data_IF_093233207121
#
_entry.id   IF_093233207121
#
_cell.length_a   1.000
_cell.length_b   1.000
_cell.length_c   1.000
_cell.angle_alpha   90.00
_cell.angle_beta   90.00
_cell.angle_gamma   90.00
#
_symmetry.space_group_name_H-M   'P 1'
#
loop_
_entity.id
_entity.type
_entity.pdbx_description
1 polymer ?
#
# COMPACT_ATOMS: atom_id res chain seq x y z
N UNK A 1 20.74 5.26 -13.07
CA UNK A 1 20.81 3.97 -12.31
C UNK A 1 19.32 4.16 -11.24
N UNK A 2 18.16 3.81 -11.11
CA UNK A 2 17.42 4.28 -9.89
C UNK A 2 17.81 3.05 -9.05
N UNK A 3 18.46 3.91 -8.14
CA UNK A 3 18.23 3.02 -6.65
C UNK A 3 16.76 2.73 -6.25
N UNK A 4 16.47 1.07 -6.34
CA UNK A 4 15.22 0.76 -5.92
C UNK A 4 16.06 1.09 -4.71
N UNK A 5 15.08 2.16 -3.69
CA UNK A 5 15.02 2.08 -2.51
C UNK A 5 13.73 0.44 -1.80
N UNK A 6 14.45 0.32 -1.44
CA UNK A 6 13.69 -1.18 -0.85
C UNK A 6 12.49 -0.87 0.09
N UNK A 7 11.47 -0.97 -0.92
CA UNK A 7 10.03 -0.90 -0.17
C UNK A 7 10.50 -1.20 1.19
N UNK A 8 10.46 -0.69 2.52
CA UNK A 8 11.01 -1.19 4.17
C UNK A 8 9.94 -2.21 4.42
N UNK A 9 8.99 -2.24 3.67
CA UNK A 9 7.06 -2.83 3.99
C UNK A 9 7.24 -4.53 3.24
N UNK A 10 8.81 -4.16 2.21
CA UNK A 10 8.87 -5.81 1.18
C UNK A 10 9.63 -6.73 2.04
N UNK A 11 10.46 -6.51 2.74
CA UNK A 11 11.08 -7.26 4.04
C UNK A 11 9.71 -7.73 5.56
N UNK A 12 9.09 -7.09 5.88
CA UNK A 12 8.16 -7.04 6.84
C UNK A 12 6.85 -7.95 6.20
N UNK A 13 6.49 -8.11 4.98
CA UNK A 13 5.49 -8.68 4.11
C UNK A 13 5.94 -10.50 4.05
N UNK A 14 7.68 -9.97 3.50
CA UNK A 14 7.74 -11.50 3.12
C UNK A 14 7.99 -12.29 4.59
N UNK A 15 8.34 -11.73 5.83
CA UNK A 15 8.62 -12.23 7.20
C UNK A 15 7.08 -12.81 7.54
N UNK A 16 6.22 -11.43 7.53
CA UNK A 16 5.13 -12.04 7.52
C UNK A 16 4.47 -13.36 7.05
N UNK A 17 5.00 -13.35 5.48
CA UNK A 17 4.18 -14.74 4.21
C UNK A 17 4.62 -15.74 4.70
N UNK A 18 6.35 -15.83 5.52
CA UNK A 18 7.34 -16.50 5.86
C UNK A 18 6.97 -17.33 7.02
N UNK A 19 6.52 -16.76 8.18
CA UNK A 19 5.28 -16.88 9.37
C UNK A 19 4.40 -17.72 9.46
N UNK A 20 3.73 -17.04 8.66
CA UNK A 20 1.99 -18.00 8.24
C UNK A 20 2.07 -19.15 7.56
N UNK A 21 3.18 -18.89 6.28
CA UNK A 21 3.27 -20.72 5.33
C UNK A 21 4.04 -21.60 6.98
N UNK A 22 4.71 -21.14 7.52
CA UNK A 22 5.49 -22.10 9.33
C UNK A 22 3.93 -22.06 9.67
N UNK A 23 3.17 -21.27 10.08
CA UNK A 23 1.81 -21.91 10.68
C UNK A 23 1.44 -22.96 10.30
N UNK A 24 1.08 -22.36 9.08
CA UNK A 24 0.16 -23.15 8.35
C UNK A 24 0.37 -24.67 7.67
N UNK A 25 1.71 -24.42 7.83
CA UNK A 25 2.82 -26.20 7.43
C UNK A 25 2.39 -26.70 8.84
N UNK A 26 2.82 -26.21 10.16
CA UNK A 26 2.42 -26.64 11.90
C UNK A 26 1.58 -27.25 11.88
N UNK A 27 0.18 -26.88 11.66
CA UNK A 27 -1.27 -26.96 11.79
C UNK A 27 -1.66 -28.33 10.68
N UNK A 28 -1.07 -27.76 9.57
CA UNK A 28 -1.36 -29.15 8.13
C UNK A 28 -0.71 -30.09 8.96
N UNK A 29 0.61 -30.55 9.69
CA UNK A 29 1.44 -31.60 10.14
C UNK A 29 0.79 -32.00 11.28
N UNK A 30 0.15 -31.26 12.06
CA UNK A 30 -0.41 -31.69 13.28
C UNK A 30 -1.92 -32.36 13.25
N UNK A 31 -2.68 -31.82 11.77
CA UNK A 31 -3.94 -31.93 12.34
C UNK A 31 -4.55 -33.64 12.07
N UNK A 32 -2.87 -34.68 11.19
CA UNK A 32 -3.76 -35.57 11.04
C UNK A 32 -3.27 -36.60 12.40
N UNK A 33 -2.88 -35.97 13.30
CA UNK A 33 -2.38 -36.55 14.75
C UNK A 33 -3.95 -36.48 15.19
N UNK A 34 -4.20 -35.26 15.27
CA UNK A 34 -5.44 -34.93 16.35
C UNK A 34 -6.52 -35.93 15.49
N UNK A 35 -6.52 -36.19 14.46
CA UNK A 35 -8.14 -36.54 13.80
C UNK A 35 -8.10 -37.91 14.00
N UNK A 36 -6.69 -38.85 13.71
CA UNK A 36 -6.17 -40.32 13.60
C UNK A 36 -5.31 -40.94 14.97
N UNK A 37 -4.57 -40.09 15.04
CA UNK A 37 -4.15 -40.59 16.76
C UNK A 37 -5.08 -40.48 17.81
N UNK A 38 -5.33 -38.97 18.00
CA UNK A 38 -5.97 -39.09 19.34
C UNK A 38 -7.70 -38.51 19.30
N UNK A 39 -8.38 -38.94 17.91
CA UNK A 39 -9.88 -38.98 17.67
C UNK A 39 -10.27 -38.21 18.23
N UNK A 40 -9.97 -36.60 18.23
CA UNK A 40 -10.58 -35.72 18.88
C UNK A 40 -11.98 -35.11 18.54
N UNK A 41 -13.18 -35.40 18.85
CA UNK A 41 -14.41 -34.92 18.46
C UNK A 41 -14.56 -33.17 17.86
N UNK A 42 -15.13 -33.07 17.29
CA UNK A 42 -15.30 -31.68 16.68
C UNK A 42 -15.18 -30.40 17.91
N UNK A 43 -15.97 -30.66 18.91
CA UNK A 43 -15.79 -29.69 19.60
C UNK A 43 -14.50 -29.44 20.53
N UNK A 44 -13.37 -30.82 20.59
CA UNK A 44 -12.23 -30.30 21.13
C UNK A 44 -10.97 -30.24 20.25
N UNK A 45 -11.52 -30.10 18.59
CA UNK A 45 -10.31 -29.64 17.44
C UNK A 45 -10.70 -28.01 17.73
N UNK A 46 -11.84 -27.86 18.04
CA UNK A 46 -12.18 -26.05 17.29
C UNK A 46 -11.62 -25.43 19.25
N UNK A 47 -11.58 -26.59 20.17
CA UNK A 47 -11.10 -26.28 21.57
C UNK A 47 -9.36 -25.85 21.30
N UNK A 48 -8.71 -27.10 20.62
CA UNK A 48 -7.61 -27.01 20.36
C UNK A 48 -6.85 -25.71 19.12
N UNK A 49 -7.92 -26.17 18.07
CA UNK A 49 -7.44 -25.55 16.69
C UNK A 49 -7.41 -23.69 16.82
N UNK A 50 -8.82 -23.52 17.94
CA UNK A 50 -9.35 -21.71 17.89
C UNK A 50 -8.48 -20.81 17.85
N UNK A 51 -7.54 -21.48 19.41
CA UNK A 51 -6.60 -20.02 19.68
C UNK A 51 -5.80 -19.83 18.97
N UNK A 52 -4.88 -20.97 17.61
CA UNK A 52 -4.16 -20.45 16.47
C UNK A 52 -4.79 -19.55 15.45
N UNK A 53 -6.10 -20.13 15.66
CA UNK A 53 -6.91 -19.48 14.10
C UNK A 53 -7.05 -18.18 14.90
N UNK A 54 -7.36 -18.06 15.86
CA UNK A 54 -8.04 -16.18 16.79
C UNK A 54 -6.89 -15.72 16.86
N UNK A 55 -5.26 -16.17 16.82
CA UNK A 55 -4.35 -14.79 16.62
C UNK A 55 -3.46 -14.71 15.16
N UNK A 56 -3.96 -16.02 14.39
CA UNK A 56 -3.70 -15.42 12.71
C UNK A 56 -4.83 -14.44 12.76
N UNK A 57 -5.94 -13.91 12.79
CA UNK A 57 -6.84 -12.68 12.51
C UNK A 57 -6.18 -12.24 13.32
N UNK A 58 -5.80 -11.84 14.67
CA UNK A 58 -5.24 -11.17 15.33
C UNK A 58 -4.27 -9.85 14.71
N UNK A 59 -3.62 -10.93 14.27
CA UNK A 59 -2.02 -10.46 13.44
C UNK A 59 -2.68 -9.76 12.45
N UNK A 60 -3.18 -10.83 11.85
CA UNK A 60 -4.09 -9.90 10.03
C UNK A 60 -4.64 -8.46 10.28
N UNK A 61 -5.43 -8.57 11.21
CA UNK A 61 -5.95 -6.85 11.74
C UNK A 61 -4.37 -6.10 11.95
N UNK A 62 -3.83 -6.44 13.08
CA UNK A 62 -3.06 -5.65 13.70
C UNK A 62 -2.43 -5.30 12.08
N UNK A 63 -1.96 -6.24 11.81
CA UNK A 63 -1.47 -5.76 10.50
C UNK A 63 -1.54 -4.85 9.76
N UNK A 64 -3.12 -4.94 9.26
CA UNK A 64 -3.96 -4.10 8.45
C UNK A 64 -3.92 -2.68 9.30
N UNK A 65 -4.07 -2.41 10.51
CA UNK A 65 -3.98 -1.42 11.01
C UNK A 65 -2.77 -0.59 10.91
N UNK A 66 -1.42 -1.52 11.40
CA UNK A 66 -0.12 -0.41 11.26
C UNK A 66 0.33 -0.26 9.66
N UNK A 67 -0.70 -0.87 8.70
CA UNK A 67 -0.42 -0.46 7.02
C UNK A 67 -0.84 0.99 7.12
N UNK A 68 -2.18 1.44 7.31
CA UNK A 68 -2.91 2.15 7.27
C UNK A 68 -2.55 3.44 8.27
N UNK A 69 -1.68 2.93 9.50
CA UNK A 69 -1.33 4.08 10.15
C UNK A 69 0.16 4.40 9.50
N UNK A 70 0.86 3.63 9.37
CA UNK A 70 2.28 4.29 8.46
C UNK A 70 1.99 4.80 6.89
N UNK A 71 0.87 4.57 6.28
CA UNK A 71 0.27 5.60 5.53
C UNK A 71 0.37 6.98 6.06
N UNK A 72 -0.39 7.43 7.07
CA UNK A 72 -0.79 8.31 7.13
C UNK A 72 0.34 9.18 8.02
N UNK A 73 1.44 8.62 8.35
CA UNK A 73 2.14 9.49 9.44
C UNK A 73 4.00 9.32 9.05
N UNK A 74 3.83 7.93 8.23
CA UNK A 74 5.43 7.65 7.42
C UNK A 74 5.68 8.05 5.91
N UNK A 75 4.89 8.01 5.56
CA UNK A 75 4.68 8.09 3.93
C UNK A 75 5.25 9.94 3.88
N UNK A 76 4.28 10.86 4.45
CA UNK A 76 4.36 11.90 4.06
C UNK A 76 5.70 12.71 4.47
N UNK A 77 5.85 12.35 5.49
CA UNK A 77 7.40 12.44 6.37
C UNK A 77 8.50 12.46 5.36
N UNK A 78 9.03 11.40 4.63
CA UNK A 78 9.63 10.53 3.47
C UNK A 78 9.72 11.13 2.31
N UNK A 79 8.45 11.40 1.83
CA UNK A 79 8.10 12.23 0.63
C UNK A 79 8.38 13.70 1.10
N UNK A 80 8.44 14.40 1.84
CA UNK A 80 8.82 15.86 2.70
C UNK A 80 10.32 16.05 2.45
N UNK A 81 10.60 15.19 2.66
CA UNK A 81 12.05 15.06 3.15
C UNK A 81 12.59 14.59 1.95
N UNK A 82 12.38 13.85 1.12
CA UNK A 82 12.86 13.50 -0.23
C UNK A 82 12.93 14.55 -1.34
N UNK A 83 11.69 15.44 -0.96
CA UNK A 83 11.32 16.52 -2.24
C UNK A 83 11.91 17.61 -1.21
N UNK A 84 11.92 18.58 -0.09
CA UNK A 84 12.86 19.20 -0.15
C UNK A 84 14.09 19.22 -0.74
N UNK A 85 15.00 18.33 -0.82
CA UNK A 85 16.42 18.24 -1.35
C UNK A 85 16.52 18.56 -2.77
N UNK A 86 15.55 18.64 -3.49
CA UNK A 86 15.10 19.12 -4.95
C UNK A 86 14.74 20.27 -5.48
N UNK A 87 15.51 20.98 -6.16
CA UNK A 87 15.42 22.47 -5.67
C UNK A 87 14.33 22.96 -7.44
N UNK A 88 14.30 22.01 -8.34
CA UNK A 88 13.77 22.04 -9.23
C UNK A 88 11.96 21.36 -9.30
N UNK A 89 11.02 22.24 -9.68
CA UNK A 89 9.86 21.83 -9.34
C UNK A 89 9.72 20.90 -10.37
N UNK A 90 9.99 20.60 -11.76
CA UNK A 90 9.23 19.59 -12.35
C UNK A 90 9.92 18.27 -11.64
N UNK A 91 11.24 18.31 -11.35
CA UNK A 91 12.29 17.31 -11.15
C UNK A 91 11.62 16.77 -9.64
N UNK A 92 10.98 17.55 -8.66
CA UNK A 92 10.00 17.37 -7.22
C UNK A 92 8.94 16.30 -8.13
N UNK A 93 8.13 17.15 -8.54
CA UNK A 93 6.84 16.56 -9.20
C UNK A 93 7.06 14.95 -10.01
N UNK A 94 8.19 14.75 -10.63
CA UNK A 94 8.30 13.23 -11.33
C UNK A 94 9.17 12.79 -9.80
N UNK A 95 9.92 12.91 -8.88
CA UNK A 95 10.31 12.48 -7.69
C UNK A 95 9.33 11.69 -6.84
N UNK A 96 8.25 12.78 -6.85
CA UNK A 96 7.17 12.25 -6.18
C UNK A 96 6.35 11.11 -6.64
N UNK A 97 5.81 11.37 -8.37
CA UNK A 97 5.24 10.39 -8.77
C UNK A 97 5.19 9.19 -8.43
N UNK A 98 7.22 9.13 -8.81
CA UNK A 98 7.42 7.33 -8.67
C UNK A 98 7.77 7.65 -7.16
N UNK A 99 7.98 8.01 -5.72
CA UNK A 99 7.66 7.55 -4.54
C UNK A 99 6.38 7.37 -3.81
N UNK A 100 5.65 8.21 -4.72
CA UNK A 100 4.04 7.93 -4.74
C UNK A 100 3.71 6.38 -5.28
N UNK A 101 4.12 5.81 -6.37
CA UNK A 101 3.61 4.59 -6.94
C UNK A 101 4.81 3.69 -6.34
N UNK A 102 5.97 3.83 -5.86
CA UNK A 102 6.16 2.50 -4.88
C UNK A 102 5.74 2.47 -3.80
N UNK A 103 5.19 3.65 -3.17
CA UNK A 103 4.33 3.58 -1.70
C UNK A 103 3.19 2.77 -1.60
N UNK A 104 2.09 3.59 -2.50
CA UNK A 104 1.04 3.03 -2.93
C UNK A 104 0.79 1.65 -3.74
N UNK A 105 1.56 1.95 -4.61
CA UNK A 105 1.74 0.81 -5.58
C UNK A 105 0.18 0.56 -6.50
N UNK A 106 -0.49 1.74 -7.02
CA UNK A 106 -1.56 2.26 -7.57
C UNK A 106 -0.80 1.59 -9.18
N UNK A 107 -1.85 1.44 -10.66
CA UNK A 107 -1.78 1.23 -11.79
C UNK A 107 -0.70 2.54 -12.68
N UNK A 108 -0.97 3.83 -12.07
CA UNK A 108 -0.99 4.73 -12.84
C UNK A 108 -1.06 5.71 -11.32
N UNK A 109 0.10 6.76 -11.17
CA UNK A 109 0.02 8.30 -10.61
C UNK A 109 0.07 9.76 -11.48
N UNK A 110 -0.90 10.59 -11.30
CA UNK A 110 -0.48 12.05 -11.63
C UNK A 110 -0.19 12.21 -10.63
N UNK A 111 0.86 13.40 -11.06
CA UNK A 111 0.76 15.07 -10.49
C UNK A 111 0.51 15.97 -10.83
N UNK A 112 -0.10 16.76 -10.77
CA UNK A 112 -0.75 17.85 -11.10
C UNK A 112 -0.57 19.01 -10.01
N UNK A 113 -0.27 20.43 -10.99
CA UNK A 113 -0.13 21.45 -10.25
C UNK A 113 -1.65 22.14 -10.28
N UNK A 114 -2.10 22.75 -9.24
CA UNK A 114 -3.08 23.73 -9.85
C UNK A 114 -2.43 24.98 -9.58
N UNK A 115 -3.31 25.62 -10.45
CA UNK A 115 -2.84 27.32 -10.75
C UNK A 115 -3.14 28.32 -9.83
N UNK A 116 -2.54 29.06 -9.48
CA UNK A 116 -2.89 30.41 -8.73
C UNK A 116 -4.49 30.60 -8.72
N UNK A 117 -5.07 30.51 -10.16
CA UNK A 117 -6.58 30.78 -10.27
C UNK A 117 -7.05 29.72 -9.35
N UNK A 118 -6.93 28.92 -9.18
CA UNK A 118 -7.50 27.69 -8.42
C UNK A 118 -8.64 26.69 -9.24
N UNK A 119 -8.34 27.32 -10.64
CA UNK A 119 -9.51 26.94 -11.60
C UNK A 119 -8.60 25.88 -12.27
N UNK A 120 -7.19 25.35 -12.52
CA UNK A 120 -6.70 24.59 -13.91
C UNK A 120 -5.54 23.33 -13.19
N UNK A 121 -5.74 22.54 -13.35
CA UNK A 121 -5.12 21.24 -13.02
C UNK A 121 -4.05 20.66 -13.77
N UNK A 122 -2.65 21.28 -14.25
CA UNK A 122 -1.85 21.13 -14.54
C UNK A 122 -1.01 20.16 -14.70
N UNK A 123 -1.04 19.14 -15.06
CA UNK A 123 -0.35 17.77 -15.44
C UNK A 123 0.70 17.49 -15.24
N UNK A 124 2.04 17.68 -14.27
CA UNK A 124 3.35 17.93 -14.02
C UNK A 124 4.09 16.98 -14.21
N UNK A 125 3.86 15.29 -13.86
CA UNK A 125 4.27 14.42 -13.82
C UNK A 125 3.62 12.39 -13.62
N UNK A 126 3.74 11.93 -14.32
CA UNK A 126 2.81 10.88 -14.47
C UNK A 126 3.93 9.39 -14.52
N UNK A 127 3.49 8.39 -13.52
CA UNK A 127 4.23 7.29 -13.63
C UNK A 127 2.85 5.91 -13.55
N UNK A 128 3.76 5.12 -14.52
CA UNK A 128 2.92 3.69 -15.00
C UNK A 128 1.77 4.59 -15.94
N UNK A 129 1.74 5.46 -17.17
CA UNK A 129 1.54 5.67 -17.93
C UNK A 129 2.06 5.98 -19.03
N UNK A 130 1.87 6.17 -20.69
CA UNK A 130 2.71 6.23 -21.49
C UNK A 130 3.37 7.68 -21.67
N UNK A 131 4.63 7.29 -22.42
CA UNK A 131 5.47 8.59 -22.20
C UNK A 131 4.62 9.88 -22.66
N UNK A 132 3.73 9.57 -23.84
CA UNK A 132 3.21 10.59 -24.89
C UNK A 132 1.96 10.95 -23.49
N UNK A 133 1.44 10.14 -22.51
CA UNK A 133 0.37 10.70 -22.39
C UNK A 133 0.47 12.28 -21.50
N UNK A 134 1.69 13.19 -20.81
CA UNK A 134 1.88 14.09 -20.45
C UNK A 134 1.36 15.35 -21.27
N UNK A 135 1.77 15.03 -23.09
CA UNK A 135 1.89 15.52 -23.94
C UNK A 135 0.55 15.80 -24.54
N UNK A 136 -0.59 15.32 -23.94
CA UNK A 136 -1.56 14.62 -24.55
C UNK A 136 -2.71 14.83 -23.12
N UNK A 137 -2.07 15.09 -21.86
CA UNK A 137 -2.72 15.01 -20.99
C UNK A 137 -4.10 16.41 -20.86
N UNK A 138 -5.29 16.34 -20.89
CA UNK A 138 -6.17 17.48 -20.54
C UNK A 138 -5.76 18.26 -19.32
N UNK A 139 -6.34 19.11 -19.60
CA UNK A 139 -5.88 20.58 -18.62
C UNK A 139 -7.29 20.60 -17.81
N UNK A 140 -7.67 20.15 -16.65
CA UNK A 140 -8.66 19.87 -16.17
C UNK A 140 -9.03 21.09 -15.28
N UNK A 141 -10.18 21.65 -15.68
CA UNK A 141 -10.93 22.85 -15.31
C UNK A 141 -11.60 22.82 -13.83
N UNK A 142 -11.21 23.03 -12.91
CA UNK A 142 -11.75 22.86 -11.86
C UNK A 142 -13.68 23.42 -11.73
N UNK A 143 -13.62 24.39 -12.33
CA UNK A 143 -14.69 25.67 -12.55
C UNK A 143 -15.85 24.47 -12.95
N UNK A 144 -15.74 23.90 -13.57
CA UNK A 144 -16.31 22.34 -14.57
C UNK A 144 -17.22 21.63 -13.55
N UNK A 145 -16.68 20.94 -12.66
CA UNK A 145 -16.48 20.10 -11.82
C UNK A 145 -16.70 20.75 -10.23
N UNK A 146 -18.12 21.75 -9.92
CA UNK A 146 -18.38 21.16 -8.59
C UNK A 146 -18.33 20.05 -7.90
N UNK A 147 -17.63 20.38 -6.89
CA UNK A 147 -17.08 19.48 -5.88
C UNK A 147 -18.20 18.95 -4.77
N UNK A 148 -19.09 19.29 -5.92
CA UNK A 148 -20.34 18.67 -4.55
C UNK A 148 -21.09 17.31 -5.09
N UNK A 149 -20.57 16.67 -5.97
CA UNK A 149 -21.00 15.40 -7.06
C UNK A 149 -20.26 13.98 -6.52
N UNK A 150 -18.72 14.32 -5.81
CA UNK A 150 -17.75 13.22 -5.62
C UNK A 150 -17.57 13.50 -3.94
N UNK A 151 -18.69 13.17 -3.00
CA UNK A 151 -19.05 13.45 -1.72
C UNK A 151 -20.27 13.04 -1.08
N UNK A 152 -21.46 12.69 -2.09
CA UNK A 152 -22.49 12.32 -1.64
C UNK A 152 -22.11 10.80 -1.81
#
# INVERSE_FOLDING_TARGET
>A
MLQSHADPMREVRNAKRFAFASIAALILAFLPLYVFVFRLSPQQLIAALGPALFSFLAVELASRWEYRMRRRDVYPHILGYRLAAIHDFRQACQEAAGLLAQFLRPRAVVVAWLKEDGQELEPMAAHGMPESWLLAAPHISLAARSMKEAVD
#
